data_IF_733855904082
#
_entry.id   IF_733855904082
#
_cell.length_a   1.000
_cell.length_b   1.000
_cell.length_c   1.000
_cell.angle_alpha   90.00
_cell.angle_beta   90.00
_cell.angle_gamma   90.00
#
_symmetry.space_group_name_H-M   'P 1'
#
loop_
_entity.id
_entity.type
_entity.pdbx_description
1 polymer ?
#
# COMPACT_ATOMS: atom_id res chain seq x y z
N UNK A 1 -18.90 9.09 -16.19
CA UNK A 1 -17.62 8.16 -16.03
C UNK A 1 -16.94 8.50 -16.85
N UNK A 2 -15.10 8.08 -16.63
CA UNK A 2 -13.87 8.59 -17.54
C UNK A 2 -13.98 7.05 -17.82
N UNK A 3 -13.96 7.39 -19.37
CA UNK A 3 -14.04 6.65 -20.40
C UNK A 3 -12.47 6.44 -20.88
N UNK A 4 -11.61 5.23 -21.36
CA UNK A 4 -10.29 4.83 -21.83
C UNK A 4 -10.72 4.04 -22.61
N UNK A 5 -10.55 4.41 -24.34
CA UNK A 5 -10.42 3.84 -25.54
C UNK A 5 -9.33 2.73 -26.07
N UNK A 6 -9.48 1.15 -25.94
CA UNK A 6 -8.28 0.15 -26.17
C UNK A 6 -8.15 0.06 -27.73
N UNK A 7 -7.23 0.04 -28.54
CA UNK A 7 -6.79 -0.56 -30.07
C UNK A 7 -8.25 -1.12 -30.08
N UNK A 8 -8.05 -2.10 -29.69
CA UNK A 8 -9.56 -3.47 -29.93
C UNK A 8 -10.81 -3.21 -30.10
N UNK A 9 -11.08 -1.88 -29.59
CA UNK A 9 -12.33 -1.24 -29.47
C UNK A 9 -12.68 -1.73 -28.37
N UNK A 10 -12.62 -2.14 -27.18
CA UNK A 10 -12.74 -2.34 -26.12
C UNK A 10 -12.54 -0.89 -25.38
N UNK A 11 -13.52 -0.99 -23.71
CA UNK A 11 -13.44 0.27 -23.39
C UNK A 11 -13.23 0.32 -21.91
N UNK A 12 -12.29 0.66 -20.87
CA UNK A 12 -12.28 0.47 -19.41
C UNK A 12 -12.62 1.93 -19.12
N UNK A 13 -13.66 1.95 -17.78
CA UNK A 13 -14.37 3.19 -17.72
C UNK A 13 -14.20 2.59 -15.97
N UNK A 14 -13.57 3.97 -15.60
CA UNK A 14 -13.14 4.48 -14.33
C UNK A 14 -13.72 5.48 -13.41
N UNK A 15 -13.82 5.67 -12.43
CA UNK A 15 -15.19 6.66 -12.05
C UNK A 15 -14.30 8.28 -12.21
N UNK A 16 -15.41 9.10 -12.35
CA UNK A 16 -14.83 10.64 -12.34
C UNK A 16 -14.10 11.61 -11.31
N UNK A 17 -13.32 12.19 -11.68
CA UNK A 17 -12.90 13.13 -10.46
C UNK A 17 -13.74 13.46 -10.03
N UNK A 18 -14.91 13.94 -10.25
CA UNK A 18 -16.00 14.68 -9.73
C UNK A 18 -16.24 13.85 -8.57
N UNK A 19 -16.57 12.49 -8.90
CA UNK A 19 -17.71 11.43 -7.65
C UNK A 19 -16.83 11.05 -7.10
N UNK A 20 -14.96 11.50 -7.50
CA UNK A 20 -14.21 10.78 -6.23
C UNK A 20 -14.22 12.32 -4.96
N UNK A 21 -14.54 13.40 -5.34
CA UNK A 21 -14.34 13.99 -4.56
C UNK A 21 -15.71 13.96 -3.13
N UNK A 22 -16.50 13.23 -3.55
CA UNK A 22 -17.30 13.48 -2.59
C UNK A 22 -17.12 12.02 -1.57
N UNK A 23 -16.59 11.32 -2.29
CA UNK A 23 -15.66 10.04 -1.14
C UNK A 23 -15.13 10.39 0.08
N UNK A 24 -15.93 9.25 0.87
CA UNK A 24 -14.39 9.38 2.52
C UNK A 24 -13.11 9.67 1.99
N UNK A 25 -12.61 10.38 3.00
CA UNK A 25 -11.03 11.28 2.24
C UNK A 25 -10.19 9.71 2.25
N UNK A 26 -10.49 8.54 2.87
CA UNK A 26 -9.29 7.82 2.64
C UNK A 26 -9.54 6.79 1.49
N UNK A 27 -10.63 6.79 0.38
CA UNK A 27 -10.95 6.28 -0.41
C UNK A 27 -10.41 6.41 -1.82
N UNK A 28 -9.84 8.05 -2.04
CA UNK A 28 -9.38 8.65 -3.14
C UNK A 28 -8.11 7.71 -3.21
N UNK A 29 -7.35 7.56 -2.46
CA UNK A 29 -6.28 6.94 -2.47
C UNK A 29 -5.93 5.49 -2.38
N UNK A 30 -6.81 4.74 -1.44
CA UNK A 30 -7.57 3.37 -1.62
C UNK A 30 -7.45 3.35 -3.03
N UNK A 31 -8.38 3.89 -3.72
CA UNK A 31 -8.85 3.49 -5.16
C UNK A 31 -7.57 3.37 -6.24
N UNK A 32 -7.32 4.43 -6.12
CA UNK A 32 -5.39 5.06 -7.12
C UNK A 32 -4.99 3.92 -6.71
N UNK A 33 -4.55 3.34 -5.52
CA UNK A 33 -3.91 2.29 -4.98
C UNK A 33 -4.08 0.66 -5.80
N UNK A 34 -5.23 0.56 -5.36
CA UNK A 34 -5.84 -0.83 -5.94
C UNK A 34 -6.09 -1.01 -7.19
N UNK A 35 -6.10 0.38 -8.18
CA UNK A 35 -6.24 0.32 -9.75
C UNK A 35 -4.71 -0.37 -10.18
N UNK A 36 -3.73 0.67 -9.80
CA UNK A 36 -2.20 0.12 -10.01
C UNK A 36 -2.08 -0.70 -9.78
N UNK A 37 -1.94 -1.53 -8.62
CA UNK A 37 -1.73 -2.88 -8.19
C UNK A 37 -2.48 -3.84 -8.61
N UNK A 38 -3.58 -4.03 -8.33
CA UNK A 38 -4.16 -4.81 -9.38
C UNK A 38 -4.92 -5.18 -10.36
N UNK A 39 -5.18 -3.76 -11.26
CA UNK A 39 -5.99 -3.57 -12.48
C UNK A 39 -5.10 -2.68 -13.60
N UNK A 40 -4.23 -2.59 -13.48
CA UNK A 40 -4.16 -1.79 -14.82
C UNK A 40 -3.02 -2.62 -15.65
N UNK A 41 -2.49 -3.73 -14.94
CA UNK A 41 -1.50 -4.67 -15.67
C UNK A 41 -2.31 -5.65 -16.63
N UNK A 42 -3.93 -5.80 -16.10
CA UNK A 42 -5.14 -6.95 -16.80
C UNK A 42 -5.19 -5.41 -17.72
N UNK A 43 -5.05 -4.35 -17.95
CA UNK A 43 -5.92 -3.75 -19.16
C UNK A 43 -4.96 -4.32 -20.72
N UNK A 44 -3.80 -4.30 -20.85
CA UNK A 44 -3.35 -5.25 -21.34
C UNK A 44 -2.78 -4.14 -22.76
N UNK A 45 -3.30 -2.85 -23.00
CA UNK A 45 -3.01 -1.78 -24.05
C UNK A 45 -1.77 -0.92 -23.45
N UNK A 46 -0.43 -0.47 -23.83
CA UNK A 46 0.44 0.06 -23.05
C UNK A 46 0.26 1.50 -22.89
N UNK A 47 -1.06 2.20 -24.18
CA UNK A 47 -1.37 3.80 -24.22
C UNK A 47 -2.18 3.71 -23.64
N UNK A 48 -3.26 3.09 -23.59
CA UNK A 48 -4.65 2.57 -22.66
C UNK A 48 -3.65 2.80 -20.54
N UNK A 49 -2.76 1.82 -20.57
CA UNK A 49 -2.27 2.14 -19.14
C UNK A 49 -1.45 3.25 -19.10
N UNK A 50 -0.90 3.98 -19.58
CA UNK A 50 -0.21 5.38 -19.69
C UNK A 50 -1.36 6.30 -19.42
N UNK A 51 -2.64 6.16 -20.37
CA UNK A 51 -3.66 7.07 -20.34
C UNK A 51 -4.48 7.30 -18.66
N UNK A 52 -4.24 5.50 -18.27
CA UNK A 52 -4.68 5.70 -16.61
C UNK A 52 -4.27 6.27 -15.94
N UNK A 53 -2.68 5.74 -15.90
CA UNK A 53 -1.43 5.75 -15.14
C UNK A 53 -1.63 7.52 -14.79
N UNK A 54 -1.41 8.32 -15.81
CA UNK A 54 -1.76 9.65 -15.58
C UNK A 54 -2.80 10.13 -15.10
N UNK A 55 -4.31 9.50 -15.69
CA UNK A 55 -5.40 10.34 -14.75
C UNK A 55 -5.59 9.65 -13.06
N UNK A 56 -5.09 8.54 -12.85
CA UNK A 56 -4.54 8.39 -11.53
C UNK A 56 -3.42 9.10 -10.68
N UNK A 57 -2.51 9.53 -11.32
CA UNK A 57 -1.88 10.60 -10.41
C UNK A 57 -2.37 11.93 -10.50
N UNK A 58 -3.34 12.36 -11.65
CA UNK A 58 -4.35 13.62 -11.72
C UNK A 58 -5.42 13.52 -10.21
N UNK A 59 -5.88 12.22 -10.35
CA UNK A 59 -6.36 12.09 -8.74
C UNK A 59 -5.35 12.04 -7.64
N UNK A 60 -4.60 11.66 -7.41
CA UNK A 60 -3.61 11.71 -6.26
C UNK A 60 -3.36 12.80 -5.96
N UNK A 61 -2.86 13.88 -6.75
CA UNK A 61 -2.37 15.14 -6.39
C UNK A 61 -3.65 16.55 -6.73
N UNK A 62 -4.17 16.01 -6.93
CA UNK A 62 -5.52 16.98 -7.07
C UNK A 62 -6.92 17.06 -6.34
N UNK A 63 -6.74 15.73 -5.37
CA UNK A 63 -8.15 15.21 -5.08
C UNK A 63 -7.41 14.18 -3.47
N UNK A 64 -6.97 13.28 -4.09
CA UNK A 64 -6.98 12.49 -2.40
C UNK A 64 -5.39 12.78 -1.79
N UNK A 65 -4.93 13.59 -2.09
CA UNK A 65 -3.16 13.98 -1.01
C UNK A 65 -3.90 15.34 -0.54
N UNK A 66 -4.51 16.35 -1.09
CA UNK A 66 -4.65 17.51 -0.63
C UNK A 66 -5.92 17.37 0.76
N UNK A 67 -6.92 16.63 0.23
CA UNK A 67 -8.06 16.16 1.24
C UNK A 67 -7.96 15.67 2.35
N UNK A 68 -6.83 14.62 2.27
CA UNK A 68 -6.33 13.66 2.87
C UNK A 68 -5.54 14.32 4.23
N UNK A 69 -4.69 15.39 3.34
CA UNK A 69 -3.97 16.61 4.76
C UNK A 69 -4.88 17.15 5.21
N UNK A 70 -5.87 18.07 4.54
CA UNK A 70 -6.47 19.03 5.15
C UNK A 70 -7.57 18.41 6.37
N UNK A 71 -8.05 17.02 6.45
CA UNK A 71 -8.42 16.66 7.34
C UNK A 71 -7.63 15.96 8.46
N UNK A 72 -6.66 15.51 8.37
CA UNK A 72 -5.80 15.00 9.31
C UNK A 72 -5.25 16.04 9.76
N UNK A 73 -4.84 17.62 9.27
CA UNK A 73 -4.54 18.69 9.85
C UNK A 73 -5.27 19.62 10.22
N UNK A 74 -6.74 19.32 10.10
CA UNK A 74 -7.98 20.07 10.41
C UNK A 74 -8.03 19.99 12.14
N UNK A 75 -8.69 20.93 12.81
CA UNK A 75 -9.88 20.66 13.82
C UNK A 75 -11.20 19.07 14.44
N UNK A 76 -11.52 19.08 13.12
CA UNK A 76 -12.49 18.00 13.39
C UNK A 76 -11.85 16.80 13.55
N UNK A 77 -11.65 16.27 15.16
CA UNK A 77 -11.06 15.47 15.22
C UNK A 77 -11.98 13.66 15.10
N UNK A 78 -13.72 14.63 14.69
CA UNK A 78 -14.44 13.16 14.63
C UNK A 78 -14.01 12.48 13.54
N UNK A 79 -14.04 13.33 12.12
CA UNK A 79 -13.76 13.35 10.77
C UNK A 79 -12.59 12.33 11.11
N UNK A 80 -11.41 13.34 11.51
CA UNK A 80 -9.85 12.58 12.00
C UNK A 80 -10.06 11.09 12.13
N UNK A 81 -11.01 10.49 13.47
CA UNK A 81 -10.82 9.60 14.10
C UNK A 81 -11.66 8.66 13.02
N UNK A 82 -12.50 9.30 12.51
CA UNK A 82 -13.55 8.32 11.79
C UNK A 82 -12.61 7.44 10.58
N UNK A 83 -12.02 8.36 9.75
CA UNK A 83 -10.81 8.10 8.55
C UNK A 83 -9.58 7.54 9.54
N UNK A 84 -9.15 7.26 10.66
CA UNK A 84 -8.09 6.66 10.91
C UNK A 84 -8.86 5.09 11.50
N UNK A 85 -10.13 5.23 11.73
CA UNK A 85 -10.54 3.88 12.15
C UNK A 85 -10.85 2.78 10.81
N UNK A 86 -11.45 3.40 10.15
CA UNK A 86 -11.34 2.53 8.53
C UNK A 86 -10.00 1.97 8.20
N UNK A 87 -8.90 3.21 8.42
CA UNK A 87 -7.57 3.02 8.03
C UNK A 87 -7.20 1.84 8.51
N UNK A 88 -7.64 1.80 9.84
CA UNK A 88 -6.92 0.92 10.87
C UNK A 88 -7.55 -0.63 10.69
N UNK A 89 -9.06 -0.69 10.41
CA UNK A 89 -9.60 -1.93 10.26
C UNK A 89 -9.26 -2.44 8.57
N UNK A 90 -8.67 -1.44 7.68
CA UNK A 90 -7.72 -1.50 6.57
C UNK A 90 -6.46 -2.34 6.62
N UNK A 91 -5.79 -2.17 7.60
CA UNK A 91 -4.35 -2.16 8.00
C UNK A 91 -3.96 -3.89 8.87
N UNK A 92 -5.43 -3.78 9.71
CA UNK A 92 -5.75 -5.40 9.78
C UNK A 92 -5.33 -6.45 9.00
N UNK A 93 -5.99 -5.74 7.63
CA UNK A 93 -6.06 -6.91 6.27
C UNK A 93 -4.60 -7.29 5.69
N UNK A 94 -4.31 -7.80 5.09
CA UNK A 94 -2.81 -8.44 5.17
C UNK A 94 -3.01 -7.94 3.27
N UNK A 95 -4.15 -8.29 2.84
CA UNK A 95 -4.36 -8.05 1.05
C UNK A 95 -4.55 -6.82 1.05
N UNK A 96 -4.57 -5.76 1.69
CA UNK A 96 -5.11 -4.36 1.51
C UNK A 96 -4.18 -3.43 1.78
N UNK A 97 -3.36 -4.10 2.48
CA UNK A 97 -2.18 -3.41 3.50
C UNK A 97 -1.10 -2.32 2.62
N UNK A 98 -1.01 -2.64 1.53
CA UNK A 98 -0.53 -2.02 0.41
C UNK A 98 -1.02 -0.56 -0.38
N UNK A 99 -2.28 -1.27 -0.14
CA UNK A 99 -3.03 -0.09 -0.50
C UNK A 99 -3.70 1.13 -0.22
N UNK A 100 -3.35 0.99 1.53
CA UNK A 100 -3.14 1.86 2.22
C UNK A 100 -2.01 2.63 2.50
N UNK A 101 -0.81 1.31 2.20
CA UNK A 101 0.78 1.90 2.28
C UNK A 101 0.91 3.90 2.34
N UNK A 102 0.42 4.36 1.04
CA UNK A 102 0.75 5.65 1.19
C UNK A 102 0.15 6.30 1.80
N UNK A 103 -0.32 5.81 3.09
CA UNK A 103 -0.77 6.65 4.01
C UNK A 103 0.24 7.09 5.00
N UNK A 104 0.83 5.97 4.97
CA UNK A 104 2.01 5.89 6.24
C UNK A 104 2.88 7.47 6.59
N UNK A 105 2.91 8.03 5.49
CA UNK A 105 4.15 9.26 5.17
C UNK A 105 3.13 10.67 6.12
N UNK A 106 2.18 10.29 6.26
CA UNK A 106 1.49 11.36 6.83
C UNK A 106 0.54 11.08 8.54
N UNK A 107 1.45 10.00 8.31
CA UNK A 107 0.81 9.71 10.41
C UNK A 107 1.73 10.19 11.21
N UNK A 108 2.66 10.78 10.77
CA UNK A 108 3.91 11.25 11.81
C UNK A 108 3.22 12.91 12.69
N UNK A 109 2.42 13.35 12.21
CA UNK A 109 2.15 14.68 12.59
C UNK A 109 1.12 14.18 14.03
N UNK A 110 0.71 12.66 13.42
CA UNK A 110 -0.75 12.48 14.20
C UNK A 110 -0.01 11.66 15.85
N UNK A 111 1.07 11.00 15.74
CA UNK A 111 2.26 10.37 16.69
C UNK A 111 1.99 11.62 17.82
N UNK A 112 2.08 12.79 18.01
CA UNK A 112 1.97 13.71 18.78
C UNK A 112 0.76 14.33 19.18
N UNK A 113 -0.20 13.92 18.50
CA UNK A 113 -1.53 14.88 18.33
C UNK A 113 -1.95 14.98 19.82
N UNK A 114 -2.60 16.24 20.55
CA UNK A 114 -3.26 16.40 21.99
C UNK A 114 -4.63 15.37 22.00
N UNK A 115 -4.98 14.89 21.10
CA UNK A 115 -5.72 13.77 21.01
C UNK A 115 -5.38 12.26 21.17
N UNK A 116 -5.79 11.45 22.46
CA UNK A 116 -5.30 10.42 22.46
C UNK A 116 -5.48 9.26 22.17
N UNK A 117 -6.68 9.82 21.50
CA UNK A 117 -7.38 8.16 20.26
C UNK A 117 -6.74 8.75 18.86
N UNK A 118 -6.32 9.91 18.67
CA UNK A 118 -5.93 9.72 16.97
C UNK A 118 -4.75 9.24 17.43
N UNK A 119 -3.79 10.06 18.21
CA UNK A 119 -1.98 9.17 18.38
C UNK A 119 -2.17 7.71 18.51
N UNK A 120 -2.99 6.68 19.19
CA UNK A 120 -3.70 5.50 19.59
C UNK A 120 -3.82 4.68 17.99
N UNK A 121 -4.27 5.21 16.90
CA UNK A 121 -4.94 4.80 16.02
C UNK A 121 -3.96 5.04 14.78
N UNK A 122 -3.30 6.30 14.59
CA UNK A 122 -2.26 6.68 14.33
C UNK A 122 -0.73 5.57 14.15
N UNK A 123 -0.80 5.92 15.83
CA UNK A 123 0.61 4.22 15.97
C UNK A 123 -0.04 2.79 15.67
N UNK A 124 -0.84 2.48 16.11
CA UNK A 124 -1.97 1.04 15.54
C UNK A 124 -1.88 1.09 14.06
N UNK A 125 -2.32 2.17 13.45
CA UNK A 125 -1.60 1.44 11.96
C UNK A 125 -0.29 1.29 11.40
N UNK A 126 0.72 2.28 12.21
CA UNK A 126 1.98 2.38 11.48
C UNK A 126 2.58 0.71 12.41
N UNK A 127 2.41 0.94 13.72
CA UNK A 127 2.71 -1.16 13.64
C UNK A 127 2.37 -2.04 12.75
N UNK A 128 1.28 -2.00 11.56
CA UNK A 128 0.41 -2.65 11.44
C UNK A 128 1.16 -2.71 9.77
N UNK A 129 2.02 -1.31 9.47
CA UNK A 129 2.72 -1.21 8.29
C UNK A 129 4.55 -1.82 8.67
N UNK A 130 4.65 -1.94 9.68
CA UNK A 130 5.70 -2.42 10.59
C UNK A 130 5.91 -3.80 10.44
N UNK A 131 4.90 -4.53 11.07
CA UNK A 131 4.18 -5.86 11.12
C UNK A 131 4.29 -6.59 9.88
N UNK A 132 3.49 -5.85 8.55
CA UNK A 132 3.43 -6.35 7.20
C UNK A 132 4.87 -6.42 6.15
N UNK A 133 5.76 -5.37 6.96
CA UNK A 133 6.79 -5.19 5.56
C UNK A 133 7.95 -6.46 6.57
N UNK A 134 7.74 -6.56 7.79
CA UNK A 134 8.85 -7.76 8.49
C UNK A 134 8.39 -8.65 8.21
N UNK A 135 6.85 -9.40 7.73
CA UNK A 135 6.29 -10.47 7.24
C UNK A 135 7.01 -10.52 5.57
N UNK A 136 6.71 -9.46 4.98
CA UNK A 136 7.56 -9.28 3.35
C UNK A 136 8.86 -9.73 3.20
N UNK A 137 9.91 -8.98 4.21
CA UNK A 137 11.29 -9.70 4.10
C UNK A 137 11.65 -10.70 4.81
N UNK A 138 10.42 -11.36 6.06
CA UNK A 138 10.64 -12.78 6.23
C UNK A 138 10.60 -14.17 4.96
N UNK A 139 9.09 -13.38 4.24
CA UNK A 139 8.91 -14.48 3.31
C UNK A 139 9.61 -14.31 1.84
N UNK A 140 10.39 -13.21 1.82
CA UNK A 140 11.66 -13.26 0.94
C UNK A 140 12.98 -14.23 1.11
N UNK A 141 13.19 -13.53 2.45
CA UNK A 141 14.44 -14.90 2.69
C UNK A 141 14.26 -16.08 3.03
N UNK A 142 13.02 -16.46 3.42
CA UNK A 142 12.48 -17.79 3.06
C UNK A 142 12.57 -18.58 2.28
N UNK A 143 12.29 -17.57 0.96
CA UNK A 143 12.19 -18.38 -0.52
C UNK A 143 13.55 -18.68 -1.07
N UNK A 144 14.76 -16.95 -0.46
CA UNK A 144 16.03 -17.46 -0.78
C UNK A 144 16.77 -18.49 -0.06
N UNK A 145 16.82 -18.73 1.12
CA UNK A 145 16.77 -19.99 2.08
C UNK A 145 17.08 -21.25 1.60
N UNK A 146 15.33 -21.69 1.18
CA UNK A 146 15.02 -22.70 0.38
C UNK A 146 15.59 -23.31 -1.12
N UNK A 147 15.71 -22.21 -1.57
CA UNK A 147 16.46 -22.12 -3.16
C UNK A 147 17.99 -22.73 -2.92
N UNK A 148 18.74 -22.23 -1.94
CA UNK A 148 20.13 -21.62 -1.30
C UNK A 148 20.01 -23.58 -1.04
N UNK A 149 19.02 -24.14 -0.08
CA UNK A 149 19.14 -25.38 0.25
C UNK A 149 19.32 -26.77 -0.51
N UNK A 150 18.24 -26.35 -1.78
CA UNK A 150 18.52 -27.05 -3.15
C UNK A 150 19.44 -26.92 -3.61
N UNK A 151 20.31 -25.99 -3.45
CA UNK A 151 21.59 -25.60 -4.44
C UNK A 151 22.42 -26.42 -3.42
N UNK A 152 22.83 -26.16 -2.37
CA UNK A 152 23.37 -27.10 -1.30
C UNK A 152 23.34 -28.32 -1.37
N UNK A 153 22.00 -28.85 -1.16
CA UNK A 153 21.83 -30.50 -1.78
C UNK A 153 22.45 -31.17 -3.06
N UNK A 154 22.03 -30.30 -4.28
CA UNK A 154 22.55 -30.29 -5.60
C UNK A 154 24.62 -30.41 -5.72
N UNK A 155 25.05 -29.95 -4.47
CA UNK A 155 26.30 -29.83 -4.55
C UNK A 155 26.92 -28.58 -5.37
N UNK A 156 25.86 -27.79 -5.47
CA UNK A 156 26.44 -26.65 -6.28
C UNK A 156 26.79 -25.16 -5.19
N UNK A 157 27.11 -25.38 -4.44
CA UNK A 157 27.22 -24.35 -3.20
C UNK A 157 28.04 -24.99 -1.75
N UNK A 158 29.09 -24.42 -1.07
CA UNK A 158 30.05 -25.38 -0.15
C UNK A 158 29.24 -25.00 1.20
N UNK A 159 29.58 -25.81 2.14
CA UNK A 159 28.59 -25.99 3.14
C UNK A 159 29.12 -24.75 4.18
N UNK A 160 29.74 -24.05 3.99
CA UNK A 160 30.35 -22.51 4.34
C UNK A 160 29.17 -21.38 3.85
N UNK A 161 28.97 -21.26 2.87
CA UNK A 161 28.73 -20.61 2.08
C UNK A 161 26.63 -21.14 2.55
N UNK A 162 26.39 -22.11 2.66
CA UNK A 162 24.96 -22.37 3.23
C UNK A 162 24.93 -21.88 4.84
N UNK A 163 25.75 -22.03 5.66
CA UNK A 163 25.78 -22.23 7.25
C UNK A 163 25.86 -20.41 7.38
N UNK A 164 26.61 -19.46 6.52
CA UNK A 164 26.38 -18.07 6.54
C UNK A 164 25.01 -17.71 6.19
N UNK A 165 24.61 -18.01 5.26
CA UNK A 165 23.26 -17.71 4.69
C UNK A 165 22.03 -18.11 5.59
N UNK A 166 22.24 -19.17 6.50
CA UNK A 166 21.46 -19.62 7.32
C UNK A 166 21.45 -19.05 8.40
N UNK A 167 22.50 -18.31 9.28
CA UNK A 167 22.96 -17.43 10.05
C UNK A 167 22.31 -16.35 10.00
N UNK A 168 22.40 -15.73 8.91
CA UNK A 168 21.59 -14.45 8.53
C UNK A 168 20.27 -14.57 8.38
N UNK A 169 19.22 -15.58 8.08
CA UNK A 169 18.44 -16.03 7.86
C UNK A 169 17.85 -16.11 9.57
N UNK A 170 18.20 -16.91 10.60
CA UNK A 170 18.20 -16.86 12.16
C UNK A 170 18.03 -15.74 12.78
N UNK A 171 18.36 -14.67 12.40
CA UNK A 171 18.38 -13.39 13.07
C UNK A 171 17.40 -12.62 12.89
N UNK A 172 16.57 -13.12 11.85
CA UNK A 172 15.28 -12.30 11.83
C UNK A 172 14.12 -13.37 12.09
N UNK A 173 14.42 -14.24 12.55
CA UNK A 173 13.31 -15.45 13.04
C UNK A 173 12.67 -14.64 14.40
N UNK A 174 13.85 -14.03 15.18
CA UNK A 174 13.36 -13.77 16.49
C UNK A 174 13.03 -11.91 15.76
#
# INVERSE_FOLDING_TARGET
MRIFHKKDGGVIQLIEKKKIMEWPIELPLIFVEFIRNSKLDTYGDPKVKKEIEQYLEEITKDVAIPRFIDVLEGENYEEIILALTRIEELSKKKSKIDMIKPIEKYLDNLFTSNNKEISRLANNISKSFASAERKKKLEKKRKIMKEKEEKFLAGNISAEDYAKARKEYLVLKD
#
